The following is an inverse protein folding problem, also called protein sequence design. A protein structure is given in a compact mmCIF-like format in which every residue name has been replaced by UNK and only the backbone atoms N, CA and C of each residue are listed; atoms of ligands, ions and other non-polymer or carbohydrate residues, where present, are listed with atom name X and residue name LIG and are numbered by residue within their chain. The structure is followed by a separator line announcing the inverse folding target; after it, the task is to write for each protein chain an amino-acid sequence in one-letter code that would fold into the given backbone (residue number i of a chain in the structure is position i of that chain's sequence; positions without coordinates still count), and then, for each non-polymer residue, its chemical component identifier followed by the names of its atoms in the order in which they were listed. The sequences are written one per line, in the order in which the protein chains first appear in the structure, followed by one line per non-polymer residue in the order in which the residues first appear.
data_IF_055393011241
#
_entry.id   IF_055393011241
#
_cell.length_a   1.000
_cell.length_b   1.000
_cell.length_c   1.000
_cell.angle_alpha   90.00
_cell.angle_beta   90.00
_cell.angle_gamma   90.00
#
_symmetry.space_group_name_H-M   'P 1'
#
loop_
_entity.id
_entity.type
_entity.pdbx_description
1 polymer ?
#
# COMPACT_ATOMS: atom_id res chain seq x y z
N UNK A 1 -8.26 -4.98 -10.97
CA UNK A 1 -7.99 -4.07 -11.34
C UNK A 1 -6.64 -3.18 -11.35
N UNK A 2 -6.47 -2.16 -12.60
CA UNK A 2 -5.19 -1.60 -12.42
C UNK A 2 -5.53 -0.39 -12.09
N UNK A 3 -4.17 0.06 -11.22
CA UNK A 3 -4.27 1.34 -10.78
C UNK A 3 -2.75 2.00 -10.59
N UNK A 4 -2.55 3.46 -11.23
CA UNK A 4 -1.44 3.92 -11.79
C UNK A 4 -0.95 4.29 -10.39
N UNK A 5 0.26 4.38 -10.04
CA UNK A 5 1.14 4.63 -8.89
C UNK A 5 0.69 6.48 -8.63
N UNK A 6 1.53 6.75 -7.16
CA UNK A 6 1.04 7.79 -7.37
C UNK A 6 2.78 8.59 -7.48
N UNK A 7 2.24 9.91 -8.02
CA UNK A 7 3.29 10.94 -8.45
C UNK A 7 3.74 11.43 -7.25
N UNK A 8 2.93 11.86 -6.45
CA UNK A 8 3.27 12.26 -4.69
C UNK A 8 2.52 12.34 -4.30
N UNK A 9 2.48 11.70 -2.46
CA UNK A 9 1.79 11.57 -1.75
C UNK A 9 2.87 11.78 -0.44
N UNK A 10 2.15 13.16 0.54
CA UNK A 10 2.42 13.32 2.15
C UNK A 10 3.01 11.95 2.57
N UNK A 11 2.45 10.70 2.72
CA UNK A 11 2.41 10.12 3.76
C UNK A 11 3.45 8.87 2.97
N UNK A 12 4.22 9.27 1.88
CA UNK A 12 5.28 9.03 1.32
C UNK A 12 6.59 8.15 2.49
N UNK A 13 7.14 9.31 3.11
CA UNK A 13 7.78 9.11 4.08
C UNK A 13 7.39 8.42 5.49
N UNK A 14 6.43 8.17 5.96
CA UNK A 14 5.77 7.68 6.90
C UNK A 14 6.47 5.91 6.59
N UNK A 15 5.84 5.73 5.25
CA UNK A 15 5.63 4.76 4.67
C UNK A 15 7.08 3.98 4.57
N UNK A 16 7.87 4.31 3.89
CA UNK A 16 9.25 4.31 3.36
C UNK A 16 9.92 3.92 4.92
N UNK A 17 9.75 5.02 5.97
CA UNK A 17 10.52 4.26 7.16
C UNK A 17 9.60 3.25 7.85
N UNK A 18 8.49 3.09 7.80
CA UNK A 18 8.12 1.83 8.41
C UNK A 18 8.58 0.12 7.75
N UNK A 19 8.34 0.23 6.29
CA UNK A 19 8.86 -0.57 5.60
C UNK A 19 10.29 -1.22 5.59
N UNK A 20 11.23 -0.11 5.99
CA UNK A 20 12.36 -0.50 6.43
C UNK A 20 12.28 -1.08 7.75
N UNK A 21 11.79 -0.27 9.14
CA UNK A 21 12.01 -0.90 10.15
C UNK A 21 11.36 -1.84 10.52
N UNK A 22 10.31 -2.19 9.41
CA UNK A 22 9.72 -3.90 9.83
C UNK A 22 9.70 -4.92 8.75
N UNK A 23 10.72 -4.49 7.96
CA UNK A 23 11.20 -5.30 6.55
C UNK A 23 11.15 -7.05 6.90
N UNK A 24 11.72 -7.07 7.90
CA UNK A 24 11.88 -8.94 8.71
C UNK A 24 10.67 -9.14 8.72
N UNK A 25 9.60 -8.57 9.35
CA UNK A 25 8.52 -9.07 9.82
C UNK A 25 7.27 -9.39 8.41
N UNK A 26 7.71 -8.26 7.58
CA UNK A 26 6.59 -8.12 6.45
C UNK A 26 7.19 -9.49 5.16
N UNK A 27 8.88 -9.60 5.46
CA UNK A 27 8.89 -10.94 4.53
C UNK A 27 8.79 -12.32 5.33
N UNK A 28 8.77 -12.31 6.68
CA UNK A 28 8.15 -13.42 7.34
C UNK A 28 6.43 -13.34 7.39
N UNK A 29 5.82 -12.93 6.54
CA UNK A 29 4.37 -12.94 6.39
C UNK A 29 3.56 -12.78 7.74
N UNK A 30 3.82 -11.79 8.73
CA UNK A 30 3.88 -10.64 10.12
C UNK A 30 3.07 -9.62 9.46
N UNK A 31 1.38 -9.59 10.26
CA UNK A 31 1.35 -8.10 10.02
C UNK A 31 1.82 -7.11 10.44
N UNK A 32 2.42 -5.42 9.81
CA UNK A 32 2.63 -4.75 10.33
C UNK A 32 1.91 -3.50 10.24
N UNK A 33 1.91 -2.84 11.01
CA UNK A 33 0.83 -1.67 11.50
C UNK A 33 1.72 -0.14 11.62
N UNK A 34 1.25 0.56 10.24
CA UNK A 34 1.53 2.19 10.36
C UNK A 34 0.67 2.74 10.70
N UNK A 35 1.35 3.97 11.67
CA UNK A 35 0.10 5.02 12.12
C UNK A 35 0.50 6.60 11.40
N UNK A 36 -0.21 6.65 10.86
CA UNK A 36 -0.52 7.72 10.03
C UNK A 36 -1.11 9.08 10.93
N UNK A 37 -1.37 10.50 10.21
CA UNK A 37 -2.37 11.03 10.80
C UNK A 37 -3.47 10.75 11.13
N UNK A 38 -4.70 10.66 12.02
CA UNK A 38 -6.12 10.38 11.70
C UNK A 38 -6.92 11.33 10.24
N UNK A 39 -8.10 10.39 10.28
CA UNK A 39 -8.94 10.11 9.16
C UNK A 39 -8.62 9.52 8.17
N UNK A 40 -9.30 10.17 6.96
CA UNK A 40 -9.28 9.08 5.49
C UNK A 40 -10.46 8.00 5.49
N UNK A 41 -10.51 8.01 4.42
CA UNK A 41 -11.94 5.95 4.14
C UNK A 41 -11.39 4.99 4.89
N UNK A 42 -12.24 4.01 5.55
CA UNK A 42 -11.74 3.02 6.03
C UNK A 42 -11.92 2.03 4.06
N UNK A 43 -10.83 1.31 4.12
CA UNK A 43 -10.70 0.51 3.16
C UNK A 43 -9.86 -0.95 3.45
N UNK A 44 -10.30 -2.00 2.45
CA UNK A 44 -9.67 -3.10 2.51
C UNK A 44 -9.72 -3.95 0.75
N UNK A 45 -8.39 -4.18 0.69
CA UNK A 45 -7.67 -4.75 -0.57
C UNK A 45 -6.83 -5.26 -0.65
N UNK A 46 -6.42 -6.32 -1.37
CA UNK A 46 -5.32 -6.97 -2.14
C UNK A 46 -4.55 -5.89 -2.97
N UNK A 47 -3.17 -5.74 -2.95
CA UNK A 47 -2.43 -5.19 -3.89
C UNK A 47 -1.36 -5.96 -4.73
N UNK A 48 -1.25 -6.55 -5.44
CA UNK A 48 -0.11 -6.62 -6.22
C UNK A 48 1.47 -5.93 -7.19
N UNK A 49 2.51 -5.80 -6.62
CA UNK A 49 3.50 -4.85 -7.22
C UNK A 49 4.31 -6.00 -7.88
N UNK A 50 4.49 -5.46 -9.56
CA UNK A 50 5.33 -6.02 -10.01
C UNK A 50 6.34 -5.45 -10.67
N UNK A 51 7.76 -6.68 -10.36
CA UNK A 51 8.79 -6.28 -10.76
C UNK A 51 9.08 -5.48 -11.74
N UNK A 52 8.53 -5.68 -12.93
CA UNK A 52 8.62 -4.83 -14.66
C UNK A 52 7.91 -3.59 -14.67
N UNK A 53 6.78 -3.91 -13.96
CA UNK A 53 5.68 -2.36 -14.21
C UNK A 53 5.95 -1.62 -13.19
N UNK A 54 6.09 -0.17 -13.52
CA UNK A 54 6.93 0.59 -12.97
C UNK A 54 5.84 2.12 -12.58
N UNK A 55 4.64 1.83 -13.29
CA UNK A 55 3.59 3.00 -13.77
C UNK A 55 2.22 3.12 -13.14
N UNK A 56 1.87 1.00 -12.81
CA UNK A 56 0.95 0.44 -12.01
C UNK A 56 0.72 -0.96 -11.26
N UNK A 57 0.09 -0.97 -10.16
CA UNK A 57 0.00 -1.62 -9.76
C UNK A 57 -1.63 -2.36 -10.08
N UNK A 58 -1.47 -3.81 -9.38
CA UNK A 58 -2.70 -4.51 -9.45
C UNK A 58 -3.67 -4.15 -8.17
N UNK A 59 -4.96 -4.12 -8.36
CA UNK A 59 -5.47 -4.33 -6.90
C UNK A 59 -6.86 -5.50 -7.19
N UNK A 60 -7.39 -6.02 -6.02
CA UNK A 60 -8.73 -6.38 -5.96
C UNK A 60 -9.66 -5.66 -5.82
N UNK A 61 -9.82 -4.45 -5.22
CA UNK A 61 -10.87 -3.08 -5.24
C UNK A 61 -11.96 -3.96 -6.55
N UNK A 62 -12.66 -3.67 -5.81
CA UNK A 62 -14.46 -3.88 -6.64
C UNK A 62 -15.12 -1.91 -6.73
N UNK A 63 -14.94 -1.76 -8.24
CA UNK A 63 -15.05 -0.18 -8.12
C UNK A 63 -15.61 -0.17 -9.70
N UNK A 64 -16.66 0.52 -10.60
CA UNK A 64 -16.36 0.86 -11.66
C UNK A 64 -15.62 2.39 -12.46
N UNK A 65 -14.93 3.11 -11.18
CA UNK A 65 -14.25 4.32 -11.05
C UNK A 65 -12.81 4.12 -10.53
N UNK A 66 -11.97 4.06 -11.33
CA UNK A 66 -10.74 4.02 -10.48
C UNK A 66 -9.54 5.26 -9.75
N UNK A 67 -10.48 6.37 -10.58
CA UNK A 67 -9.96 7.64 -9.02
C UNK A 67 -10.43 7.74 -7.60
N UNK A 68 -11.24 7.29 -7.44
CA UNK A 68 -12.31 6.51 -5.86
C UNK A 68 -10.87 5.44 -5.38
N UNK A 69 -10.09 4.99 -5.99
CA UNK A 69 -9.47 4.27 -5.19
C UNK A 69 -8.62 4.80 -3.92
N UNK A 70 -8.83 4.28 -2.63
CA UNK A 70 -8.21 4.92 -1.57
C UNK A 70 -6.74 5.31 -1.32
N UNK A 71 -6.29 6.69 -1.32
CA UNK A 71 -5.46 7.26 -1.92
C UNK A 71 -4.16 6.95 -0.86
N UNK A 72 -4.76 6.70 0.45
CA UNK A 72 -3.24 5.81 1.50
C UNK A 72 -3.19 4.49 1.00
N UNK A 73 -3.92 3.81 0.71
CA UNK A 73 -3.47 2.64 0.19
C UNK A 73 -2.59 2.92 -1.67
N UNK A 74 -2.76 3.65 -2.08
CA UNK A 74 -2.39 4.27 -3.18
C UNK A 74 -0.59 4.66 -2.79
N UNK A 75 -0.91 5.54 -2.11
CA UNK A 75 0.33 5.44 -1.58
C UNK A 75 1.37 4.96 -0.63
N UNK A 76 0.80 3.75 -0.04
CA UNK A 76 1.53 2.70 0.46
C UNK A 76 1.75 1.70 -0.37
N UNK A 77 1.33 1.85 -1.49
CA UNK A 77 1.81 0.91 -2.93
C UNK A 77 2.56 1.33 -3.24
N UNK A 78 3.03 2.58 -3.57
CA UNK A 78 3.80 3.08 -4.22
C UNK A 78 5.08 3.20 -3.39
N UNK A 79 5.12 3.29 -2.37
CA UNK A 79 6.21 3.19 -1.54
C UNK A 79 6.64 2.00 -1.19
N UNK A 80 5.83 0.72 -1.68
CA UNK A 80 6.49 -0.69 -1.54
C UNK A 80 7.24 -0.71 -2.89
N UNK A 81 7.03 -0.11 -4.06
CA UNK A 81 7.14 -0.40 -5.32
C UNK A 81 8.50 0.51 -5.26
N UNK A 82 8.74 1.53 -4.79
CA UNK A 82 10.14 2.65 -4.71
C UNK A 82 11.10 1.62 -3.44
N UNK A 83 10.80 0.81 -2.60
CA UNK A 83 11.68 0.04 -1.94
C UNK A 83 11.96 -1.25 -2.80
N UNK A 84 11.38 -1.64 -3.96
CA UNK A 84 11.48 -2.84 -4.75
C UNK A 84 10.55 -3.90 -4.18
N UNK A 85 9.90 -3.63 -3.01
CA UNK A 85 9.15 -4.82 -2.52
C UNK A 85 7.58 -5.34 -3.28
N UNK A 86 7.79 -6.32 -4.21
CA UNK A 86 7.29 -6.86 -4.80
C UNK A 86 6.86 -7.93 -4.58
N UNK A 87 5.71 -8.36 -4.85
CA UNK A 87 4.96 -9.27 -4.61
C UNK A 87 3.36 -8.69 -3.87
N UNK A 88 2.57 -9.59 -3.49
CA UNK A 88 1.15 -9.68 -3.12
C UNK A 88 0.75 -9.19 -2.06
N UNK A 89 0.16 -8.77 -1.51
CA UNK A 89 0.01 -7.90 -0.54
C UNK A 89 -1.69 -7.63 0.22
N UNK A 90 -1.65 -7.95 1.29
CA UNK A 90 -3.15 -7.82 1.78
C UNK A 90 -3.50 -6.48 2.54
N UNK A 91 -3.84 -5.23 2.42
CA UNK A 91 -3.91 -4.20 2.86
C UNK A 91 -4.89 -3.62 3.93
N UNK A 92 -5.16 -3.09 4.81
CA UNK A 92 -6.13 -2.55 5.03
C UNK A 92 -5.83 -0.94 5.55
N UNK A 93 -6.94 0.09 5.45
CA UNK A 93 -7.00 1.31 6.17
C UNK A 93 -8.12 1.41 7.07
N UNK A 94 -8.08 2.25 8.56
CA UNK A 94 -8.56 2.68 9.14
C UNK A 94 -8.48 3.96 9.98
N UNK A 95 -8.75 4.83 9.64
CA UNK A 95 -8.75 6.22 10.91
C UNK A 95 -7.16 7.03 11.31
N UNK A 96 -5.76 6.46 10.09
CA UNK A 96 -4.69 6.63 10.29
C UNK A 96 -4.15 5.48 10.71
N UNK A 97 -4.73 4.31 11.20
CA UNK A 97 -4.10 2.91 11.01
C UNK A 97 -4.17 2.08 9.63
N UNK A 98 -3.20 1.99 9.28
CA UNK A 98 -3.07 0.73 8.01
C UNK A 98 -2.33 -0.42 8.52
N UNK A 99 -2.58 -1.39 8.36
CA UNK A 99 -2.43 -2.78 8.35
C UNK A 99 -1.52 -3.41 7.31
N UNK A 100 -0.59 -3.84 6.83
CA UNK A 100 -0.16 -4.34 5.66
C UNK A 100 0.50 -6.11 6.08
N UNK A 101 -0.14 -6.71 5.27
CA UNK A 101 0.35 -8.37 5.68
C UNK A 101 1.33 -8.79 3.34
N UNK A 102 2.29 -9.40 3.71
CA UNK A 102 2.74 -10.38 2.95
C UNK A 102 1.31 -11.39 2.33
N UNK A 103 1.43 -11.76 1.10
CA UNK A 103 0.53 -12.91 0.82
C UNK A 103 1.79 -14.16 0.24
#
# INVERSE_FOLDING_TARGET
MQISFASYSKFLPDFAAALRDHSAKLDSGETIRIELESGGYAAATTVTIHPHDRESFETEWESSDSTRFPARIKALATALMKARCYGRFSVSHNDGLVELRRE
#
